data_IF_980817595722
#
_entry.id   IF_980817595722
#
_cell.length_a   1.000
_cell.length_b   1.000
_cell.length_c   1.000
_cell.angle_alpha   90.00
_cell.angle_beta   90.00
_cell.angle_gamma   90.00
#
_symmetry.space_group_name_H-M   'P 1'
#
loop_
_entity.id
_entity.type
_entity.pdbx_description
1 polymer ?
#
# COMPACT_ATOMS: atom_id res chain seq x y z
N UNK A 1 12.02 7.55 -18.33
CA UNK A 1 11.79 6.44 -17.51
C UNK A 1 12.06 5.38 -18.29
N UNK A 2 13.30 4.25 -17.78
CA UNK A 2 13.88 2.97 -18.22
C UNK A 2 13.63 1.61 -17.51
N UNK A 3 13.81 0.69 -17.66
CA UNK A 3 13.52 -0.92 -16.97
C UNK A 3 14.00 -0.26 -15.74
N UNK A 4 15.28 -0.21 -15.54
CA UNK A 4 16.52 -0.31 -14.69
C UNK A 4 16.13 0.61 -13.07
N UNK A 5 15.14 2.08 -13.73
CA UNK A 5 14.53 3.23 -12.46
C UNK A 5 13.51 2.72 -12.25
N UNK A 6 12.63 1.77 -13.18
CA UNK A 6 11.43 1.12 -12.55
C UNK A 6 11.72 0.07 -11.06
N UNK A 7 12.81 -0.87 -11.92
CA UNK A 7 13.23 -1.98 -11.10
C UNK A 7 13.19 -1.67 -9.64
N UNK A 8 14.32 -0.46 -9.80
CA UNK A 8 15.04 -0.15 -8.21
C UNK A 8 13.77 0.29 -7.47
N UNK A 9 12.97 0.90 -7.94
CA UNK A 9 11.24 1.84 -7.55
C UNK A 9 10.38 0.35 -6.78
N UNK A 10 10.54 -0.74 -7.63
CA UNK A 10 9.77 -1.77 -7.45
C UNK A 10 10.32 -2.98 -6.17
N UNK A 11 11.78 -2.63 -6.18
CA UNK A 11 12.58 -3.41 -5.16
C UNK A 11 12.50 -3.13 -3.71
N UNK A 12 12.86 -1.29 -4.00
CA UNK A 12 12.78 -0.64 -2.92
C UNK A 12 11.43 -1.09 -2.06
N UNK A 13 10.48 -0.87 -2.56
CA UNK A 13 8.64 -1.17 -1.96
C UNK A 13 8.24 -2.33 -1.42
N UNK A 14 8.83 -3.78 -2.31
CA UNK A 14 9.11 -4.89 -2.61
C UNK A 14 9.32 -5.32 -0.83
N UNK A 15 11.44 -4.79 -0.40
CA UNK A 15 11.70 -4.26 0.83
C UNK A 15 11.15 -4.17 2.07
N UNK A 16 10.31 -2.95 1.82
CA UNK A 16 9.11 -2.05 2.48
C UNK A 16 8.35 -3.19 3.03
N UNK A 17 7.39 -3.47 2.40
CA UNK A 17 6.62 -4.68 2.07
C UNK A 17 6.91 -5.71 3.19
N UNK A 18 8.05 -6.00 2.69
CA UNK A 18 8.67 -7.58 3.30
C UNK A 18 8.82 -6.92 4.78
N UNK A 19 9.42 -6.30 5.09
CA UNK A 19 9.83 -5.84 6.51
C UNK A 19 8.36 -5.13 7.51
N UNK A 20 7.47 -4.50 6.85
CA UNK A 20 6.61 -4.49 7.32
C UNK A 20 5.69 -5.63 7.25
N UNK A 21 5.66 -6.83 6.61
CA UNK A 21 4.82 -8.11 6.72
C UNK A 21 5.52 -8.86 8.14
N UNK A 22 6.45 -8.50 8.08
CA UNK A 22 7.57 -9.35 9.34
C UNK A 22 7.00 -8.28 10.69
N UNK A 23 6.39 -7.22 11.04
CA UNK A 23 6.45 -6.41 11.74
C UNK A 23 5.09 -6.43 11.80
N UNK A 24 3.79 -6.64 11.68
CA UNK A 24 2.29 -6.74 11.19
C UNK A 24 1.62 -8.06 10.57
N UNK A 25 1.79 -8.58 11.64
CA UNK A 25 0.95 -9.80 11.46
C UNK A 25 -0.20 -9.66 11.25
N UNK A 26 -0.65 -9.79 10.07
CA UNK A 26 -2.58 -9.72 9.88
C UNK A 26 -3.07 -8.49 9.26
N UNK A 27 -2.59 -7.56 9.67
CA UNK A 27 -3.80 -6.62 10.07
C UNK A 27 -4.53 -5.97 8.62
N UNK A 28 -3.93 -6.11 7.60
CA UNK A 28 -4.18 -5.45 6.68
C UNK A 28 -4.93 -6.57 5.88
N UNK A 29 -4.72 -7.88 6.08
CA UNK A 29 -5.55 -8.83 5.76
C UNK A 29 -6.58 -9.28 6.14
N UNK A 30 -7.05 -9.66 7.43
CA UNK A 30 -7.84 -9.42 8.16
C UNK A 30 -9.64 -8.82 7.01
N UNK A 31 -9.61 -7.51 6.69
CA UNK A 31 -10.82 -6.75 6.28
C UNK A 31 -10.49 -7.03 4.58
N UNK A 32 -9.74 -7.87 4.20
CA UNK A 32 -9.77 -8.41 2.80
C UNK A 32 -9.28 -7.02 1.62
N UNK A 33 -10.02 -6.95 0.44
CA UNK A 33 -10.27 -5.96 -0.35
C UNK A 33 -10.80 -4.54 0.09
N UNK A 34 -12.03 -4.45 0.84
CA UNK A 34 -12.53 -3.23 2.06
C UNK A 34 -11.57 -2.65 2.69
N UNK A 35 -10.82 -3.45 3.31
CA UNK A 35 -9.79 -2.52 4.14
C UNK A 35 -8.61 -2.25 3.22
N UNK A 36 -7.90 -2.83 2.51
CA UNK A 36 -7.24 -2.39 1.54
C UNK A 36 -7.83 -1.04 0.65
N UNK A 37 -8.94 -1.18 -0.06
CA UNK A 37 -9.22 0.23 -0.03
C UNK A 37 -9.20 1.49 0.01
N UNK A 38 -9.78 1.40 1.70
CA UNK A 38 -9.90 2.65 3.03
C UNK A 38 -8.44 2.98 2.85
N UNK A 39 -7.36 2.41 3.05
CA UNK A 39 -6.03 2.21 3.41
C UNK A 39 -5.41 3.01 1.76
N UNK A 40 -5.83 2.76 1.20
CA UNK A 40 -5.61 3.17 -0.91
C UNK A 40 -6.24 4.99 -0.45
N UNK A 41 -7.37 4.72 -0.28
CA UNK A 41 -8.07 6.06 -0.30
C UNK A 41 -7.71 7.43 0.68
N UNK A 42 -6.88 6.64 1.68
CA UNK A 42 -6.46 7.81 2.65
C UNK A 42 -5.22 8.23 2.14
N UNK A 43 -4.05 7.47 1.82
CA UNK A 43 -2.96 7.87 0.57
C UNK A 43 -3.35 8.57 -0.33
N UNK A 44 -4.22 8.26 -1.06
CA UNK A 44 -5.11 9.13 -2.12
C UNK A 44 -5.15 10.63 -1.78
N UNK A 45 -6.26 10.34 -0.72
CA UNK A 45 -6.56 12.15 -0.02
C UNK A 45 -5.38 12.80 0.69
N UNK A 46 -4.67 11.64 1.09
CA UNK A 46 -3.32 12.71 1.57
C UNK A 46 -1.96 13.16 0.07
N UNK A 47 -2.11 12.59 -0.80
CA UNK A 47 -1.73 13.13 -2.16
C UNK A 47 -2.00 14.27 -2.34
N UNK A 48 -3.64 14.07 -2.78
CA UNK A 48 -4.30 15.56 -3.07
C UNK A 48 -3.81 16.60 -2.76
N UNK A 49 -3.71 16.24 -1.01
CA UNK A 49 -3.55 17.51 -0.26
C UNK A 49 -2.16 17.47 -0.49
N UNK A 50 -1.33 16.92 -0.30
CA UNK A 50 0.32 17.48 -0.21
C UNK A 50 0.74 18.53 -1.76
N UNK A 51 -0.32 17.77 -2.57
CA UNK A 51 0.06 18.78 -4.37
C UNK A 51 -1.12 19.86 -3.90
N UNK A 52 -1.94 19.75 -3.41
CA UNK A 52 -3.28 20.85 -3.59
C UNK A 52 -2.62 21.84 -2.17
N UNK A 53 -1.48 21.81 -1.09
CA UNK A 53 -1.18 23.23 -0.03
C UNK A 53 -0.23 23.57 -0.68
N UNK A 54 -0.07 24.70 -0.41
CA UNK A 54 1.17 25.05 -0.36
C UNK A 54 2.37 25.26 0.82
N UNK A 55 1.56 24.48 1.62
CA UNK A 55 2.61 24.39 3.00
C UNK A 55 3.30 23.26 2.61
N UNK A 56 4.76 23.56 3.18
CA UNK A 56 5.41 22.51 3.43
C UNK A 56 4.95 21.27 4.42
N UNK A 57 5.39 20.09 3.91
CA UNK A 57 4.53 18.72 4.88
C UNK A 57 6.17 18.55 5.68
N UNK A 58 5.92 18.75 7.39
CA UNK A 58 6.38 18.17 8.36
C UNK A 58 7.15 16.70 8.51
N UNK A 59 6.42 15.95 8.26
CA UNK A 59 6.47 14.48 8.76
C UNK A 59 6.65 13.96 7.22
N UNK A 60 5.64 13.75 6.32
CA UNK A 60 6.02 12.76 5.40
C UNK A 60 5.98 13.35 4.06
N UNK A 61 6.78 12.79 3.05
CA UNK A 61 6.77 13.49 1.30
C UNK A 61 6.03 12.90 0.42
N UNK A 62 6.07 13.69 -0.39
CA UNK A 62 5.12 12.88 -1.75
C UNK A 62 5.39 11.65 -2.67
N UNK A 63 6.75 11.48 -1.94
CA UNK A 63 7.62 10.03 -2.71
C UNK A 63 6.79 9.05 -1.57
N UNK A 64 6.98 9.26 -0.45
CA UNK A 64 6.88 8.36 0.32
C UNK A 64 5.05 7.81 0.30
N UNK A 65 3.87 8.68 0.09
CA UNK A 65 2.80 8.85 -0.39
C UNK A 65 2.44 8.02 -1.58
N UNK A 66 3.36 8.00 -2.67
CA UNK A 66 2.98 7.25 -3.56
C UNK A 66 3.55 5.67 -3.13
N UNK A 67 5.11 5.81 -2.62
CA UNK A 67 5.46 4.67 -2.73
C UNK A 67 4.32 3.93 -1.44
N UNK A 68 3.67 4.20 -0.83
CA UNK A 68 2.81 3.92 0.35
C UNK A 68 1.38 3.50 -0.58
N UNK A 69 1.18 4.43 -1.90
CA UNK A 69 0.07 3.35 -2.58
C UNK A 69 0.37 2.34 -3.33
N UNK A 70 1.56 2.54 -3.90
CA UNK A 70 2.24 1.37 -4.61
C UNK A 70 2.20 -0.18 -3.52
N UNK A 71 2.58 0.24 -2.64
CA UNK A 71 2.78 -1.17 -1.81
C UNK A 71 1.33 -1.40 -1.59
N UNK A 72 0.24 -0.71 -0.83
CA UNK A 72 -1.44 -1.29 -0.64
C UNK A 72 -1.72 -1.56 -2.07
N UNK A 73 -1.32 -1.49 -3.22
CA UNK A 73 -1.70 -1.61 -4.54
C UNK A 73 -1.42 -3.35 -4.69
N UNK A 74 0.20 -3.46 -4.55
CA UNK A 74 0.53 -4.78 -4.37
C UNK A 74 0.08 -5.66 -3.34
N UNK A 75 -0.24 -5.61 -2.09
CA UNK A 75 -1.16 -6.03 -1.11
C UNK A 75 -2.53 -6.54 -1.58
N UNK A 76 -3.08 -5.51 -2.35
CA UNK A 76 -4.44 -6.04 -3.22
C UNK A 76 -4.52 -6.73 -4.35
N UNK A 77 -3.60 -6.40 -5.11
CA UNK A 77 -3.34 -7.86 -5.88
C UNK A 77 -2.73 -9.39 -4.78
N UNK A 78 -1.79 -9.11 -3.94
CA UNK A 78 -1.76 -10.73 -3.40
C UNK A 78 -2.82 -11.02 -2.49
N UNK A 79 -3.51 -10.03 -1.85
CA UNK A 79 -4.91 -11.04 -1.40
C UNK A 79 -5.65 -11.52 -2.70
N UNK A 80 -5.78 -10.98 -4.01
CA UNK A 80 -6.82 -11.59 -5.34
C UNK A 80 -5.38 -13.02 -5.82
N UNK A 81 -4.98 -12.96 -5.78
CA UNK A 81 -4.01 -13.98 -5.92
C UNK A 81 -3.75 -15.32 -4.74
N UNK A 82 -4.30 -14.81 -3.30
CA UNK A 82 -3.78 -15.77 -2.38
C UNK A 82 -5.24 -16.98 -2.37
N UNK A 83 -4.72 -18.29 -2.66
CA UNK A 83 -5.59 -19.43 -2.50
C UNK A 83 -6.65 -19.85 -1.38
N UNK A 84 -5.56 -19.43 -0.25
CA UNK A 84 -6.30 -19.00 1.33
C UNK A 84 -6.90 -18.88 1.64
N UNK A 85 -7.50 -17.37 0.74
CA UNK A 85 -8.54 -16.30 1.30
C UNK A 85 -9.89 -16.80 0.90
N UNK A 86 -10.64 -17.17 1.49
CA UNK A 86 -11.80 -17.34 0.96
C UNK A 86 -12.89 -16.51 0.33
N UNK A 87 -13.23 -15.41 1.40
CA UNK A 87 -13.77 -13.75 1.38
C UNK A 87 -12.69 -12.58 1.01
N UNK A 88 -12.34 -12.48 0.33
CA UNK A 88 -11.57 -11.49 -0.54
C UNK A 88 -12.04 -9.96 -0.49
N UNK A 89 -13.16 -9.92 -0.30
CA UNK A 89 -13.77 -8.98 -0.51
C UNK A 89 -13.92 -8.67 0.98
N UNK A 90 -14.48 -9.00 2.28
CA UNK A 90 -14.47 -8.90 3.54
C UNK A 90 -13.29 -9.48 4.56
N UNK A 91 -12.21 -9.95 3.73
CA UNK A 91 -11.42 -10.88 4.78
C UNK A 91 -11.77 -12.19 5.38
N UNK A 92 -10.90 -12.99 5.70
CA UNK A 92 -11.58 -14.41 6.84
C UNK A 92 -11.69 -13.88 7.62
N UNK A 93 -12.82 -13.00 8.35
CA UNK A 93 -12.91 -13.11 10.01
C UNK A 93 -13.41 -14.74 10.44
N UNK A 94 -12.12 -14.99 10.95
CA UNK A 94 -12.02 -16.32 11.70
C UNK A 94 -12.91 -15.94 13.05
#
# INVERSE_FOLDING_TARGET
MNKESIKKITDEISDILLKKNQDYAGASFDLGLNGNMVHIWDKVKRYRNLIGSQSTPNFETVEDTLRDIIGYAIIGLHILEDTNIKDKINGDCS
#
